data_IF_888007837840
#
_entry.id   IF_888007837840
#
_cell.length_a   1.000
_cell.length_b   1.000
_cell.length_c   1.000
_cell.angle_alpha   90.00
_cell.angle_beta   90.00
_cell.angle_gamma   90.00
#
_symmetry.space_group_name_H-M   'P 1'
#
loop_
_entity.id
_entity.type
_entity.pdbx_description
1 polymer ?
#
# COMPACT_ATOMS: atom_id res chain seq x y z
N UNK A 1 -23.93 22.82 39.87
CA UNK A 1 -24.47 21.54 39.11
C UNK A 1 -23.78 21.36 38.08
N UNK A 2 -22.77 20.26 37.94
CA UNK A 2 -21.52 19.61 36.65
C UNK A 2 -22.69 18.61 36.51
N UNK A 3 -22.75 18.55 34.72
CA UNK A 3 -22.88 17.01 33.81
C UNK A 3 -21.99 16.65 33.96
N UNK A 4 -21.80 15.85 34.38
CA UNK A 4 -20.34 14.67 34.04
C UNK A 4 -20.84 14.37 32.70
N UNK A 5 -19.77 14.58 31.25
CA UNK A 5 -19.57 14.04 30.10
C UNK A 5 -19.16 12.48 30.65
N UNK A 6 -19.38 11.36 30.15
CA UNK A 6 -18.78 10.47 30.26
C UNK A 6 -18.69 10.28 28.92
N UNK A 7 -17.54 10.49 28.74
CA UNK A 7 -17.19 10.83 27.65
C UNK A 7 -16.13 9.03 27.70
N UNK A 8 -17.21 8.11 26.93
CA UNK A 8 -16.78 6.62 26.51
C UNK A 8 -15.45 6.35 26.27
N UNK A 9 -14.40 5.93 27.00
CA UNK A 9 -12.84 6.21 26.80
C UNK A 9 -12.29 4.70 26.06
N UNK A 10 -13.37 4.50 25.15
CA UNK A 10 -12.88 3.18 24.17
C UNK A 10 -11.54 3.84 23.14
N UNK A 11 -10.30 3.12 23.14
CA UNK A 11 -9.37 3.21 21.99
C UNK A 11 -10.12 3.74 20.72
N UNK A 12 -9.51 4.84 20.79
CA UNK A 12 -9.83 5.60 18.78
C UNK A 12 -9.29 4.56 18.01
N UNK A 13 -9.94 3.43 17.04
CA UNK A 13 -9.57 2.73 16.73
C UNK A 13 -9.54 3.10 15.09
N UNK A 14 -8.14 3.71 14.53
CA UNK A 14 -7.60 4.43 13.57
C UNK A 14 -7.74 3.47 12.36
N UNK A 15 -8.03 2.16 12.38
CA UNK A 15 -7.88 1.28 11.37
C UNK A 15 -9.38 1.19 10.79
N UNK A 16 -10.74 1.23 11.93
CA UNK A 16 -11.68 1.78 11.52
C UNK A 16 -11.99 2.82 10.26
N UNK A 17 -10.96 3.73 10.41
CA UNK A 17 -11.11 5.29 9.21
C UNK A 17 -10.42 4.44 7.95
N UNK A 18 -9.48 3.82 8.28
CA UNK A 18 -9.05 3.09 7.04
C UNK A 18 -9.43 2.18 5.99
N UNK A 19 -10.88 1.75 6.27
CA UNK A 19 -12.35 1.46 5.46
C UNK A 19 -12.99 1.68 5.40
N UNK A 20 -13.28 2.87 5.53
CA UNK A 20 -14.28 3.68 5.15
C UNK A 20 -14.18 4.16 3.86
N UNK A 21 -14.85 4.78 3.20
CA UNK A 21 -14.96 5.52 1.70
C UNK A 21 -13.79 6.87 2.08
N UNK A 22 -13.35 7.14 1.17
CA UNK A 22 -12.19 8.52 1.33
C UNK A 22 -12.05 9.25 -0.17
N UNK A 23 -12.52 10.70 0.52
CA UNK A 23 -11.99 11.28 -1.25
C UNK A 23 -11.09 12.78 -0.91
N UNK A 24 -9.93 12.47 -1.37
CA UNK A 24 -9.65 11.77 -2.57
C UNK A 24 -9.06 9.97 -1.98
N UNK A 25 -8.86 9.51 -2.39
CA UNK A 25 -8.64 8.18 -2.12
C UNK A 25 -7.48 7.91 -0.98
N UNK A 26 -6.98 7.01 0.17
CA UNK A 26 -5.68 6.64 0.37
C UNK A 26 -4.67 6.05 -0.02
N UNK A 27 -4.46 5.54 -1.26
CA UNK A 27 -4.22 4.57 -2.07
C UNK A 27 -4.09 4.99 -3.63
N UNK A 28 -3.08 4.67 -4.18
CA UNK A 28 -3.43 4.83 -5.88
C UNK A 28 -4.45 3.70 -6.43
N UNK A 29 -5.21 4.66 -7.24
CA UNK A 29 -6.44 3.61 -7.87
C UNK A 29 -5.98 3.94 -9.06
N UNK A 30 -5.56 2.80 -10.00
CA UNK A 30 -4.35 2.70 -11.13
C UNK A 30 -5.55 1.85 -11.81
N UNK A 31 -5.60 1.95 -13.58
CA UNK A 31 -6.26 0.90 -14.03
C UNK A 31 -5.25 -0.20 -14.68
N UNK A 32 -4.21 0.94 -14.80
CA UNK A 32 -2.93 0.17 -15.94
C UNK A 32 -1.97 1.00 -15.00
N UNK A 33 -0.84 -0.25 -15.02
CA UNK A 33 0.73 -0.01 -14.05
C UNK A 33 1.40 1.36 -14.60
N UNK A 34 1.35 2.21 -13.91
CA UNK A 34 2.28 3.32 -14.09
C UNK A 34 3.45 3.80 -15.07
N UNK A 35 3.68 4.73 -16.00
CA UNK A 35 4.95 4.68 -16.02
C UNK A 35 6.30 4.50 -15.04
N UNK A 36 7.27 4.17 -14.37
CA UNK A 36 7.83 4.48 -13.60
C UNK A 36 9.26 4.60 -14.19
N UNK A 37 10.18 4.82 -13.39
CA UNK A 37 11.71 4.55 -13.66
C UNK A 37 12.42 3.86 -13.41
N UNK A 38 11.32 2.74 -13.23
CA UNK A 38 11.98 1.42 -12.51
C UNK A 38 12.67 0.37 -13.68
N UNK A 39 13.94 -0.28 -13.02
CA UNK A 39 14.23 -1.20 -13.99
C UNK A 39 15.22 -2.06 -13.54
N UNK A 40 15.06 -3.73 -14.05
CA UNK A 40 15.89 -4.66 -13.70
C UNK A 40 17.30 -4.82 -13.95
N UNK A 41 18.06 -3.64 -14.26
CA UNK A 41 19.37 -3.42 -14.02
C UNK A 41 19.98 -3.75 -12.57
N UNK A 42 20.86 -4.54 -12.89
CA UNK A 42 21.82 -5.19 -11.50
C UNK A 42 21.01 -5.89 -9.98
N UNK A 43 19.55 -6.00 -11.17
CA UNK A 43 18.67 -6.74 -9.77
C UNK A 43 18.69 -8.37 -10.03
N UNK A 44 18.26 -8.92 -9.09
CA UNK A 44 18.21 -10.68 -9.47
C UNK A 44 16.79 -10.91 -10.23
N UNK A 45 16.80 -12.29 -10.03
CA UNK A 45 15.19 -12.74 -10.78
C UNK A 45 14.44 -12.81 -9.59
N UNK A 46 13.00 -11.94 -9.32
CA UNK A 46 12.39 -11.72 -8.45
C UNK A 46 11.72 -10.75 -8.65
N UNK A 47 10.20 -10.38 -7.76
CA UNK A 47 9.38 -9.84 -7.70
C UNK A 47 9.69 -8.25 -6.57
N UNK A 48 9.51 -6.84 -7.37
CA UNK A 48 10.06 -5.98 -7.00
C UNK A 48 9.08 -4.73 -6.90
N UNK A 49 9.17 -3.89 -6.12
CA UNK A 49 8.16 -2.69 -5.69
C UNK A 49 8.18 -1.64 -6.59
N UNK A 50 7.39 -0.77 -6.46
CA UNK A 50 6.90 0.54 -7.25
C UNK A 50 5.78 0.31 -8.49
N UNK A 51 5.92 -1.02 -8.55
CA UNK A 51 4.40 -1.65 -8.70
C UNK A 51 4.88 -3.24 -8.66
N UNK A 52 3.74 -4.25 -8.93
CA UNK A 52 4.24 -5.75 -8.84
C UNK A 52 5.02 -5.71 -10.53
N UNK A 53 6.19 -5.58 -9.97
CA UNK A 53 7.18 -5.92 -11.33
C UNK A 53 8.36 -7.20 -11.51
N UNK A 54 7.80 -8.20 -11.94
CA UNK A 54 8.71 -9.53 -12.45
C UNK A 54 10.14 -8.94 -13.49
N UNK A 55 11.37 -9.59 -12.60
CA UNK A 55 12.56 -9.11 -13.06
C UNK A 55 13.27 -10.45 -13.48
N UNK A 56 13.41 -10.96 -14.83
CA UNK A 56 14.34 -11.97 -15.27
C UNK A 56 14.69 -11.63 -16.04
N UNK A 57 16.61 -12.48 -15.66
CA UNK A 57 17.95 -11.61 -16.82
C UNK A 57 17.84 -10.60 -16.61
N UNK A 58 17.19 -9.61 -15.69
CA UNK A 58 18.02 -8.18 -15.88
C UNK A 58 17.29 -7.51 -17.09
N UNK A 59 15.56 -8.30 -17.11
CA UNK A 59 14.76 -7.47 -17.93
C UNK A 59 13.72 -7.42 -17.30
N UNK A 60 13.03 -6.74 -17.31
CA UNK A 60 11.10 -6.79 -16.86
C UNK A 60 10.67 -7.71 -18.01
N UNK A 61 10.33 -8.36 -17.09
CA UNK A 61 9.32 -9.39 -17.58
C UNK A 61 7.51 -9.03 -18.01
N UNK A 62 7.12 -8.95 -16.87
CA UNK A 62 5.79 -7.94 -16.65
C UNK A 62 5.61 -6.67 -15.51
N UNK A 63 4.82 -6.27 -15.59
CA UNK A 63 4.05 -5.48 -14.40
C UNK A 63 2.82 -5.74 -14.32
N UNK A 64 2.42 -6.29 -13.05
CA UNK A 64 1.07 -5.66 -12.84
C UNK A 64 0.93 -4.60 -11.50
N UNK A 65 -0.74 -5.01 -11.42
CA UNK A 65 -1.30 -4.20 -10.30
C UNK A 65 -1.85 -5.30 -9.56
N UNK A 66 -2.11 -4.48 -8.08
CA UNK A 66 -2.47 -5.41 -6.93
C UNK A 66 -4.23 -4.98 -7.36
N UNK A 67 -5.23 -5.73 -6.09
CA UNK A 67 -6.05 -4.85 -6.57
C UNK A 67 -6.48 -3.95 -5.57
N UNK A 68 -7.44 -3.13 -6.02
CA UNK A 68 -8.10 -1.67 -5.53
C UNK A 68 -7.99 -2.22 -3.66
N UNK A 69 -7.18 -1.53 -2.93
CA UNK A 69 -6.78 -0.89 -1.77
C UNK A 69 -5.51 -2.24 -0.79
N UNK A 70 -5.07 -2.74 -2.15
CA UNK A 70 -4.10 -3.35 -2.07
C UNK A 70 -2.56 -2.50 -2.60
N UNK A 71 -1.38 -3.02 -2.23
CA UNK A 71 0.10 -2.57 -2.76
C UNK A 71 1.18 -3.84 -2.91
N UNK A 72 1.89 -4.09 -3.65
CA UNK A 72 3.01 -4.99 -3.89
C UNK A 72 4.14 -4.42 -2.27
N UNK A 73 3.78 -5.70 -1.72
CA UNK A 73 4.80 -5.74 -0.41
C UNK A 73 5.95 -6.58 -0.59
N UNK A 74 7.24 -5.78 -1.02
CA UNK A 74 8.27 -6.69 -1.63
C UNK A 74 8.91 -7.68 -0.39
N UNK A 75 8.72 -6.99 1.04
CA UNK A 75 8.99 -7.84 1.69
C UNK A 75 9.15 -9.27 2.11
N UNK A 76 7.15 -9.20 2.11
CA UNK A 76 6.54 -10.60 1.61
C UNK A 76 6.16 -11.05 0.58
N UNK A 77 6.43 -10.53 -0.54
CA UNK A 77 6.17 -10.84 -1.95
C UNK A 77 4.76 -11.14 -1.79
N UNK A 78 3.84 -10.21 -1.49
CA UNK A 78 2.21 -10.50 -1.54
C UNK A 78 1.71 -8.99 -2.07
N UNK A 79 0.09 -8.99 -2.40
CA UNK A 79 -0.25 -7.70 -2.33
C UNK A 79 -1.19 -8.08 -1.14
N UNK A 80 -0.46 -6.38 -0.24
CA UNK A 80 -0.80 -6.19 1.14
C UNK A 80 -2.04 -5.38 0.87
N UNK A 81 -2.75 -5.01 2.34
CA UNK A 81 -3.21 -3.63 2.50
C UNK A 81 -2.01 -2.55 2.32
N UNK A 82 -2.79 -1.17 1.98
CA UNK A 82 -1.36 -0.18 1.52
C UNK A 82 -1.32 0.48 2.52
N UNK A 83 -1.92 0.49 3.86
CA UNK A 83 -1.31 0.79 5.29
C UNK A 83 -0.03 -0.20 5.68
N UNK A 84 0.00 -1.31 5.04
CA UNK A 84 1.69 -2.26 5.56
C UNK A 84 2.36 -2.46 4.81
N UNK A 85 2.30 -1.53 3.93
CA UNK A 85 3.62 -1.09 2.53
C UNK A 85 4.58 0.11 3.02
N UNK A 86 5.40 -0.17 2.99
CA UNK A 86 6.70 0.80 2.96
C UNK A 86 7.05 1.58 1.93
N UNK A 87 6.13 1.80 1.12
CA UNK A 87 6.19 2.68 -0.09
C UNK A 87 5.94 4.47 0.00
N UNK A 88 6.47 4.81 1.38
CA UNK A 88 6.03 6.14 1.73
C UNK A 88 4.43 6.27 1.99
N UNK A 89 3.84 5.49 2.72
CA UNK A 89 2.31 5.67 3.14
C UNK A 89 2.82 6.41 4.42
N UNK A 90 1.64 7.40 4.29
CA UNK A 90 1.61 8.56 5.19
C UNK A 90 1.12 7.43 6.69
N UNK A 91 0.60 6.41 6.49
CA UNK A 91 -0.37 5.55 7.69
C UNK A 91 0.77 4.23 7.99
N UNK A 92 2.30 4.15 7.90
CA UNK A 92 2.70 3.20 7.96
C UNK A 92 2.98 2.96 9.98
N UNK A 93 2.97 4.04 10.63
CA UNK A 93 2.92 3.83 12.49
C UNK A 93 1.45 4.07 13.02
N UNK A 94 0.60 3.79 12.46
CA UNK A 94 -0.70 3.84 12.79
C UNK A 94 -0.92 2.42 13.85
#
# INVERSE_FOLDING_TARGET
MALAVTESQLPYDYYHDLHLPHDPPLHPVYSQPPHTEFSCVGRGRGYYADAYHFCWRQRLVNTDLCANGTLFNEQFQVCDHFYNVRCGSPFEDL
#
